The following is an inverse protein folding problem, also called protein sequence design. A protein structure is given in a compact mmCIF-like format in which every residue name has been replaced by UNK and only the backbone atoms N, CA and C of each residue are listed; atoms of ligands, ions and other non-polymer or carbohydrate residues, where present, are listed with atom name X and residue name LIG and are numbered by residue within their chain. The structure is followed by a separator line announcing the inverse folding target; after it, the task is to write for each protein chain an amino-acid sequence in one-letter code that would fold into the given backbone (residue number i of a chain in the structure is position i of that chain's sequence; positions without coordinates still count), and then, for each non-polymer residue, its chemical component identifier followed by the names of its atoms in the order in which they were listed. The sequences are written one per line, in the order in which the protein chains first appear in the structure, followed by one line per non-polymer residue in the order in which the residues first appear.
data_IF_540409475978
#
_entry.id   IF_540409475978
#
_cell.length_a   1.000
_cell.length_b   1.000
_cell.length_c   1.000
_cell.angle_alpha   90.00
_cell.angle_beta   90.00
_cell.angle_gamma   90.00
#
_symmetry.space_group_name_H-M   'P 1'
#
loop_
_entity.id
_entity.type
_entity.pdbx_description
1 polymer ?
#
# COMPACT_ATOMS: atom_id res chain seq x y z
N UNK A 1 -36.10 -3.74 -3.11
CA UNK A 1 -35.29 -3.73 -4.32
C UNK A 1 -33.23 -3.88 -3.08
N UNK A 2 -33.02 -4.71 -3.04
CA UNK A 2 -32.25 -5.01 -1.98
C UNK A 2 -30.79 -5.14 -3.23
N UNK A 3 -30.43 -3.44 -3.46
CA UNK A 3 -29.75 -3.92 -4.22
C UNK A 3 -27.87 -4.22 -3.68
N UNK A 4 -27.47 -5.61 -4.68
CA UNK A 4 -26.43 -5.76 -3.75
C UNK A 4 -25.42 -4.85 -4.09
N UNK A 5 -24.45 -4.40 -3.38
CA UNK A 5 -23.18 -3.63 -3.73
C UNK A 5 -22.26 -4.28 -4.54
N UNK A 6 -21.92 -4.17 -5.50
CA UNK A 6 -20.96 -5.14 -5.93
C UNK A 6 -19.57 -4.97 -5.53
N UNK A 7 -18.77 -5.44 -4.95
CA UNK A 7 -17.72 -5.13 -4.07
C UNK A 7 -16.64 -4.32 -5.27
N UNK A 8 -16.35 -3.34 -4.44
CA UNK A 8 -14.93 -2.62 -5.21
C UNK A 8 -13.90 -3.52 -4.57
N UNK A 9 -13.26 -4.07 -6.00
CA UNK A 9 -11.70 -4.86 -5.78
C UNK A 9 -11.22 -3.79 -5.10
N UNK A 10 -10.08 -4.28 -4.04
CA UNK A 10 -8.84 -3.01 -3.69
C UNK A 10 -8.43 -1.93 -4.74
N UNK A 11 -8.19 -2.56 -6.45
CA UNK A 11 -7.71 -1.87 -7.20
C UNK A 11 -8.79 -0.96 -7.80
N UNK A 12 -10.22 -1.22 -7.61
CA UNK A 12 -11.08 -0.16 -7.94
C UNK A 12 -11.26 1.29 -6.96
N UNK A 13 -11.13 0.80 -5.83
CA UNK A 13 -10.83 1.86 -4.90
C UNK A 13 -10.16 3.01 -5.46
N UNK A 14 -8.85 3.18 -5.82
CA UNK A 14 -8.00 3.41 -6.61
C UNK A 14 -8.10 4.00 -7.64
N UNK A 15 -8.57 3.39 -8.48
CA UNK A 15 -9.39 4.07 -10.18
C UNK A 15 -10.14 4.87 -9.80
N UNK A 16 -11.12 5.03 -8.02
CA UNK A 16 -12.49 5.79 -8.05
C UNK A 16 -11.58 7.34 -7.79
N UNK A 17 -10.60 7.37 -7.10
CA UNK A 17 -9.63 8.51 -6.69
C UNK A 17 -9.45 9.62 -7.90
N UNK A 18 -8.59 8.09 -8.53
CA UNK A 18 -7.52 8.39 -9.77
C UNK A 18 -8.90 9.10 -11.16
N UNK A 19 -10.03 8.68 -11.26
CA UNK A 19 -11.26 8.68 -12.15
C UNK A 19 -11.86 10.77 -11.57
N UNK A 20 -11.82 10.42 -9.87
CA UNK A 20 -12.55 11.80 -9.43
C UNK A 20 -11.23 13.23 -10.18
N UNK A 21 -9.72 12.74 -10.13
CA UNK A 21 -9.21 13.49 -10.17
C UNK A 21 -9.20 14.02 -11.34
N UNK A 22 -9.08 13.33 -12.56
CA UNK A 22 -9.23 13.77 -14.02
C UNK A 22 -10.77 13.74 -14.68
N UNK A 23 -11.82 13.61 -14.17
CA UNK A 23 -13.21 14.29 -14.17
C UNK A 23 -13.60 15.44 -14.57
N UNK A 24 -13.74 15.92 -15.19
CA UNK A 24 -14.41 17.07 -15.74
C UNK A 24 -15.05 17.85 -14.25
N UNK A 25 -14.80 19.45 -14.38
CA UNK A 25 -14.81 20.01 -13.03
C UNK A 25 -16.64 20.05 -12.80
N UNK A 26 -17.88 19.92 -13.75
CA UNK A 26 -19.29 19.73 -13.33
C UNK A 26 -19.08 18.27 -12.40
N UNK A 27 -18.66 17.14 -13.13
CA UNK A 27 -18.93 16.02 -12.71
C UNK A 27 -17.96 15.71 -11.07
N UNK A 28 -16.77 16.56 -11.26
CA UNK A 28 -16.21 16.65 -9.88
C UNK A 28 -16.82 17.54 -8.52
N UNK A 29 -17.60 18.75 -9.71
CA UNK A 29 -18.65 19.50 -8.16
C UNK A 29 -19.58 18.60 -7.76
N UNK A 30 -20.33 17.24 -8.53
CA UNK A 30 -20.99 16.42 -7.95
C UNK A 30 -20.70 15.57 -6.63
N UNK A 31 -19.27 14.66 -6.84
CA UNK A 31 -18.73 13.91 -6.19
C UNK A 31 -18.94 14.84 -4.77
N UNK A 32 -19.83 14.03 -3.81
CA UNK A 32 -19.76 14.43 -2.13
C UNK A 32 -18.30 13.93 -1.54
N UNK A 33 -17.72 12.51 -1.91
CA UNK A 33 -16.84 11.55 -1.50
C UNK A 33 -16.29 10.60 -2.23
N UNK A 34 -15.04 9.92 -2.62
CA UNK A 34 -14.65 8.83 -3.22
C UNK A 34 -13.90 8.38 -2.02
N UNK A 35 -14.06 6.94 -2.06
CA UNK A 35 -13.67 6.11 -1.26
C UNK A 35 -12.55 4.51 -1.38
N UNK A 36 -11.67 4.68 -1.41
CA UNK A 36 -10.49 3.37 -1.41
C UNK A 36 -10.00 2.78 -0.34
N UNK A 37 -10.03 1.15 -0.68
CA UNK A 37 -10.04 0.45 0.21
C UNK A 37 -8.79 -0.60 -0.31
N UNK A 38 -8.24 -0.43 0.50
CA UNK A 38 -6.85 -0.52 0.76
C UNK A 38 -6.03 -0.78 -0.73
N UNK A 39 -6.40 0.68 -1.27
CA UNK A 39 -5.62 0.70 -2.68
C UNK A 39 -4.21 1.48 -2.96
N UNK A 40 -3.51 1.09 -3.76
CA UNK A 40 -1.90 1.45 -3.27
C UNK A 40 -1.44 2.68 -2.91
N UNK A 41 -2.15 3.40 -2.88
CA UNK A 41 -1.81 5.15 -3.23
C UNK A 41 -1.70 5.63 -5.00
N UNK A 42 -0.52 6.45 -4.36
CA UNK A 42 -0.38 7.42 -5.91
C UNK A 42 1.59 7.90 -6.16
N UNK A 43 1.77 8.31 -7.20
CA UNK A 43 3.29 8.46 -7.40
C UNK A 43 2.71 10.29 -7.36
N UNK A 44 4.11 11.31 -6.89
CA UNK A 44 3.88 12.67 -7.17
C UNK A 44 3.10 13.22 -8.78
N UNK A 45 3.41 12.32 -9.93
CA UNK A 45 2.70 12.68 -11.11
C UNK A 45 1.66 12.99 -11.00
N UNK A 46 0.95 11.97 -10.04
CA UNK A 46 -0.87 12.17 -10.17
C UNK A 46 -1.54 12.76 -9.06
N UNK A 47 -0.71 12.85 -7.87
CA UNK A 47 -0.93 13.13 -6.74
C UNK A 47 -0.99 14.85 -6.73
N UNK A 48 0.17 15.34 -7.63
CA UNK A 48 0.43 16.81 -7.76
C UNK A 48 -0.43 17.42 -8.29
N UNK A 49 -0.95 16.41 -9.61
CA UNK A 49 -2.41 17.63 -10.16
C UNK A 49 -2.77 18.65 -9.50
N UNK A 50 -3.55 19.71 -10.13
CA UNK A 50 -4.36 20.36 -9.60
C UNK A 50 -5.89 19.55 -9.29
N UNK A 51 -6.17 18.64 -10.55
CA UNK A 51 -7.42 17.93 -10.22
C UNK A 51 -7.47 16.70 -9.04
N UNK A 52 -6.09 16.60 -8.70
CA UNK A 52 -6.20 15.46 -7.57
C UNK A 52 -6.29 16.65 -5.72
N UNK A 53 -5.29 17.64 -5.99
CA UNK A 53 -5.29 18.26 -4.88
C UNK A 53 -6.57 18.99 -4.57
N UNK A 54 -7.85 19.24 -5.60
CA UNK A 54 -8.78 20.11 -5.16
C UNK A 54 -9.81 19.21 -4.91
N UNK A 55 -9.37 18.04 -4.88
CA UNK A 55 -10.78 17.21 -4.05
C UNK A 55 -10.41 16.16 -3.36
N UNK A 56 -9.05 16.42 -2.93
CA UNK A 56 -8.24 15.52 -1.90
C UNK A 56 -9.26 15.74 -0.36
N UNK A 57 -9.70 16.66 -0.14
CA UNK A 57 -10.92 16.42 0.94
C UNK A 57 -12.29 15.52 0.31
N UNK A 58 -12.61 15.20 -0.98
CA UNK A 58 -13.07 14.32 -1.17
C UNK A 58 -12.89 12.64 -1.21
N UNK A 59 -11.74 12.90 -1.07
CA UNK A 59 -10.88 11.27 -0.98
C UNK A 59 -10.38 10.57 0.76
N UNK A 60 -11.20 9.72 0.77
CA UNK A 60 -10.58 8.51 1.83
C UNK A 60 -10.53 7.53 1.37
N UNK A 61 -9.14 7.10 1.89
CA UNK A 61 -8.42 5.49 1.84
C UNK A 61 -8.70 5.33 3.55
N UNK A 62 -9.08 4.18 3.41
CA UNK A 62 -8.97 2.64 4.33
C UNK A 62 -8.04 1.74 4.17
N UNK A 63 -7.27 1.05 5.02
CA UNK A 63 -6.11 0.46 5.21
C UNK A 63 -6.19 -0.56 6.39
N UNK A 64 -6.23 -1.55 6.25
CA UNK A 64 -6.17 -2.65 7.35
C UNK A 64 -4.20 -2.65 7.65
N UNK A 65 -4.71 -3.01 9.47
CA UNK A 65 -3.24 -2.74 10.42
C UNK A 65 -2.48 -3.22 9.68
N UNK A 66 -2.88 -4.69 9.19
CA UNK A 66 -1.34 -5.26 8.53
C UNK A 66 -1.08 -5.09 6.40
N UNK A 67 -1.82 -3.74 6.47
CA UNK A 67 -1.83 -3.76 5.11
C UNK A 67 -0.30 -3.63 4.50
N UNK A 68 -0.04 -4.58 3.44
CA UNK A 68 1.15 -3.87 2.40
C UNK A 68 0.96 -3.75 1.44
N UNK A 69 -0.18 -3.74 0.87
CA UNK A 69 -0.71 -3.27 -0.73
C UNK A 69 -0.51 -1.61 -0.29
N UNK A 70 -1.50 -1.56 0.37
CA UNK A 70 -1.75 -0.09 0.73
C UNK A 70 -0.86 0.91 1.79
N UNK A 71 0.20 -0.03 1.69
CA UNK A 71 1.54 0.93 2.06
C UNK A 71 2.46 1.10 0.59
N UNK A 72 2.20 0.30 -0.50
CA UNK A 72 3.06 0.62 -1.76
C UNK A 72 3.65 2.12 -2.43
N UNK A 73 2.78 2.76 -2.23
CA UNK A 73 2.98 4.10 -3.14
C UNK A 73 2.39 5.45 -2.00
N UNK A 74 2.20 6.61 -2.40
CA UNK A 74 1.83 7.25 -1.45
C UNK A 74 0.50 7.93 -1.17
N UNK A 75 0.09 8.30 -0.31
CA UNK A 75 -1.49 8.80 -0.04
C UNK A 75 -1.12 10.24 0.76
N UNK A 76 -1.38 10.95 -0.11
CA UNK A 76 -1.37 12.21 0.50
C UNK A 76 -2.92 13.06 0.67
N UNK A 77 -4.36 11.53 0.88
CA UNK A 77 -5.46 12.09 1.47
C UNK A 77 -5.58 11.70 2.36
N UNK A 78 -6.75 11.83 3.18
CA UNK A 78 -7.05 10.95 4.28
C UNK A 78 -7.09 9.69 4.56
N UNK A 79 -6.22 8.86 5.20
CA UNK A 79 -6.41 7.63 5.17
C UNK A 79 -6.09 7.31 6.83
N UNK A 80 -7.43 6.22 6.94
CA UNK A 80 -7.65 5.37 8.18
C UNK A 80 -6.88 3.96 8.12
N UNK A 81 -6.67 3.84 8.94
CA UNK A 81 -6.77 2.52 9.64
C UNK A 81 -7.04 1.18 10.75
N UNK A 82 -7.19 0.40 9.66
CA UNK A 82 -8.84 -0.64 10.78
C UNK A 82 -8.51 -1.20 10.65
N UNK A 83 -8.80 -1.52 11.55
CA UNK A 83 -8.14 -3.04 12.65
C UNK A 83 -8.64 -4.68 11.66
N UNK A 84 -7.82 -5.23 12.35
CA UNK A 84 -8.57 -6.64 11.34
C UNK A 84 -7.28 -7.66 11.94
N UNK A 85 -8.28 -9.00 12.54
CA UNK A 85 -7.65 -9.74 13.55
C UNK A 85 -7.58 -10.86 12.80
N UNK A 86 -7.50 -10.90 11.55
CA UNK A 86 -7.48 -12.05 10.38
C UNK A 86 -5.72 -12.05 9.79
N UNK A 87 -5.85 -13.41 9.35
CA UNK A 87 -4.42 -13.39 8.50
C UNK A 87 -3.68 -12.16 7.64
N UNK A 88 -2.51 -12.10 7.09
CA UNK A 88 -2.49 -11.24 6.20
C UNK A 88 -2.74 -11.11 5.18
N UNK A 89 -2.76 -12.42 4.26
CA UNK A 89 -3.67 -12.81 2.95
C UNK A 89 -4.83 -12.40 3.20
N UNK A 90 -5.79 -12.38 4.16
CA UNK A 90 -6.95 -12.15 4.08
C UNK A 90 -7.92 -10.99 4.37
N UNK A 91 -6.89 -10.03 5.12
CA UNK A 91 -6.51 -8.86 5.02
C UNK A 91 -7.10 -8.11 3.86
N UNK A 92 -7.09 -8.54 2.97
CA UNK A 92 -7.03 -7.45 1.74
C UNK A 92 -8.58 -7.48 0.89
N UNK A 93 -9.24 -8.47 1.92
CA UNK A 93 -10.79 -8.55 1.50
C UNK A 93 -11.83 -7.29 2.90
N UNK A 94 -12.07 -6.31 2.49
CA UNK A 94 -12.76 -5.24 2.97
C UNK A 94 -13.64 -5.91 4.08
N UNK A 95 -14.59 -7.07 3.96
CA UNK A 95 -15.49 -7.60 4.77
C UNK A 95 -14.65 -8.23 5.69
N UNK A 96 -13.77 -8.84 5.86
CA UNK A 96 -12.98 -9.24 7.10
C UNK A 96 -12.64 -8.16 8.11
N UNK A 97 -12.22 -7.01 8.02
CA UNK A 97 -12.27 -5.37 8.76
C UNK A 97 -13.10 -5.83 9.91
N UNK A 98 -12.71 -5.21 10.83
CA UNK A 98 -13.41 -5.34 12.46
C UNK A 98 -14.25 -4.09 11.78
N UNK A 99 -15.58 -4.22 12.25
CA UNK A 99 -16.62 -3.19 11.98
C UNK A 99 -17.60 -3.07 13.54
N UNK A 100 -18.02 -1.47 13.45
CA UNK A 100 -18.59 -1.61 14.78
C UNK A 100 -20.25 -1.23 13.79
N UNK A 101 -21.08 -0.07 15.49
CA UNK A 101 -22.40 0.19 14.67
C UNK A 101 -22.69 0.60 12.99
N UNK A 102 -22.22 1.30 12.98
CA UNK A 102 -22.02 2.36 11.47
C UNK A 102 -20.65 2.49 10.85
N UNK A 103 -19.57 2.31 11.18
CA UNK A 103 -18.06 2.57 11.29
C UNK A 103 -17.41 1.38 11.45
N UNK A 104 -15.89 1.57 10.32
CA UNK A 104 -15.32 0.97 11.15
C UNK A 104 -14.46 0.52 11.86
N UNK A 105 -13.83 0.15 12.71
CA UNK A 105 -12.96 -0.09 13.74
C UNK A 105 -11.49 0.53 13.45
N UNK A 106 -11.20 2.03 13.98
CA UNK A 106 -9.78 1.95 13.63
C UNK A 106 -9.37 0.97 14.36
N UNK A 107 -7.87 1.00 14.18
CA UNK A 107 -6.34 0.81 14.76
C UNK A 107 -5.83 1.78 15.61
N UNK A 108 -6.08 1.34 16.89
CA UNK A 108 -5.00 2.82 18.06
C UNK A 108 -4.28 3.18 17.39
N UNK A 109 -2.98 1.73 17.23
CA UNK A 109 -2.04 1.90 17.51
C UNK A 109 -1.38 2.05 15.58
N UNK A 110 -2.37 2.44 14.79
CA UNK A 110 -2.28 2.65 13.43
C UNK A 110 -1.53 1.28 13.14
N UNK A 111 -0.66 1.28 12.08
CA UNK A 111 -0.48 0.25 11.43
C UNK A 111 0.63 -0.94 11.96
N UNK A 112 0.42 -2.01 11.93
CA UNK A 112 1.97 -2.91 12.92
C UNK A 112 3.29 -2.64 12.09
N UNK A 113 4.08 -3.46 13.29
CA UNK A 113 5.61 -3.23 12.99
C UNK A 113 5.84 -3.95 11.48
N UNK A 114 5.39 -4.89 11.04
CA UNK A 114 5.86 -5.30 9.73
C UNK A 114 5.05 -5.09 8.96
N UNK A 115 4.12 -4.38 9.09
CA UNK A 115 3.24 -3.49 7.47
C UNK A 115 4.53 -2.31 7.46
N UNK A 116 4.86 -1.38 8.82
CA UNK A 116 5.50 -0.40 8.66
C UNK A 116 7.39 -0.61 7.54
N UNK A 117 7.65 -1.81 8.31
CA UNK A 117 8.91 -2.48 7.78
C UNK A 117 8.75 -2.21 6.38
N UNK A 118 7.81 -3.25 6.10
CA UNK A 118 7.76 -3.35 4.20
C UNK A 118 7.25 -2.21 3.60
N UNK A 119 6.48 -1.37 4.34
CA UNK A 119 6.49 0.08 3.88
C UNK A 119 7.39 0.68 3.54
N UNK A 120 8.66 0.69 4.53
CA UNK A 120 9.76 1.91 4.00
C UNK A 120 10.69 1.22 3.55
N UNK A 121 10.62 -0.46 3.44
CA UNK A 121 11.43 -0.63 2.17
C UNK A 121 11.06 -0.82 1.20
N UNK A 122 9.71 -0.87 1.02
CA UNK A 122 9.15 -0.45 -0.24
C UNK A 122 9.59 0.93 -1.09
N UNK A 123 9.24 2.10 0.29
CA UNK A 123 9.67 3.52 -0.35
C UNK A 123 11.30 3.13 -0.92
N UNK A 124 12.35 2.94 0.26
CA UNK A 124 13.50 2.90 -0.01
C UNK A 124 13.92 2.30 -1.68
N UNK A 125 13.27 1.20 -1.50
CA UNK A 125 13.32 0.62 -2.74
C UNK A 125 12.92 1.30 -4.16
N UNK A 126 12.01 2.43 -4.52
CA UNK A 126 11.27 3.35 -4.97
C UNK A 126 12.19 4.49 -5.39
N UNK A 127 12.77 4.81 -4.16
CA UNK A 127 13.91 5.90 -4.08
C UNK A 127 15.43 5.15 -5.11
N UNK A 128 16.00 4.18 -4.86
CA UNK A 128 17.21 3.78 -5.04
C UNK A 128 16.79 3.26 -6.87
N UNK A 129 15.89 2.86 -7.09
CA UNK A 129 15.77 2.31 -8.24
C UNK A 129 14.90 3.57 -9.56
N UNK A 130 15.59 3.01 -10.46
CA UNK A 130 15.10 4.19 -11.78
C UNK A 130 12.98 3.40 -11.97
N UNK A 131 12.21 4.31 -12.28
CA UNK A 131 10.92 3.97 -12.51
C UNK A 131 11.04 2.85 -13.37
N UNK A 132 11.76 3.39 -14.55
CA UNK A 132 12.03 2.34 -15.83
C UNK A 132 12.45 0.96 -14.99
N UNK A 133 13.56 0.98 -14.90
CA UNK A 133 13.96 -0.77 -14.23
C UNK A 133 12.78 -1.21 -13.27
N UNK A 134 12.16 -0.48 -12.44
CA UNK A 134 11.33 -1.19 -11.39
C UNK A 134 10.02 -1.52 -12.33
N UNK A 135 9.90 -0.66 -13.29
CA UNK A 135 8.72 -1.74 -14.20
C UNK A 135 9.05 -2.74 -15.16
N UNK A 136 10.49 -2.68 -15.56
CA UNK A 136 11.02 -4.35 -16.48
C UNK A 136 10.95 -5.72 -15.26
N UNK A 137 11.38 -4.41 -13.83
CA UNK A 137 11.34 -5.67 -12.80
C UNK A 137 9.93 -6.34 -12.81
N UNK A 138 9.17 -5.97 -12.54
CA UNK A 138 7.67 -6.06 -12.30
C UNK A 138 7.11 -6.73 -13.56
N UNK A 139 7.33 -6.53 -14.63
CA UNK A 139 6.98 -6.35 -15.78
C UNK A 139 7.60 -8.57 -15.87
N UNK A 140 9.08 -8.80 -15.69
CA UNK A 140 9.65 -9.88 -15.66
C UNK A 140 8.95 -10.79 -14.78
N UNK A 141 8.25 -10.43 -13.52
CA UNK A 141 7.69 -10.98 -12.46
C UNK A 141 6.77 -11.53 -13.01
N UNK A 142 5.94 -11.13 -13.65
CA UNK A 142 4.37 -11.00 -13.26
C UNK A 142 4.09 -11.76 -14.76
N UNK A 143 4.94 -11.79 -15.79
CA UNK A 143 5.34 -12.31 -16.93
C UNK A 143 5.27 -13.92 -16.51
N UNK A 144 6.66 -14.43 -15.63
CA UNK A 144 7.34 -15.27 -15.22
C UNK A 144 5.51 -15.97 -14.62
N UNK A 145 4.82 -15.30 -13.36
CA UNK A 145 3.67 -16.09 -12.90
C UNK A 145 2.80 -16.49 -14.36
N UNK A 146 2.57 -15.73 -15.01
CA UNK A 146 2.03 -16.01 -16.29
C UNK A 146 2.19 -17.29 -16.58
N UNK A 147 3.50 -17.41 -17.28
CA UNK A 147 4.37 -18.79 -17.71
C UNK A 147 3.83 -19.69 -16.66
N UNK A 148 3.90 -19.50 -15.81
CA UNK A 148 3.50 -20.63 -14.56
C UNK A 148 2.45 -20.84 -14.36
N UNK A 149 0.99 -20.17 -14.72
CA UNK A 149 0.05 -20.36 -14.42
C UNK A 149 -0.76 -20.36 -13.21
N UNK A 150 0.04 -18.89 -12.59
CA UNK A 150 0.19 -18.02 -11.45
C UNK A 150 -0.73 -17.17 -11.19
N UNK A 151 -2.17 -17.71 -11.08
CA UNK A 151 -3.26 -16.58 -10.78
C UNK A 151 -3.55 -15.66 -9.78
N UNK A 152 -3.43 -16.39 -8.60
CA UNK A 152 -3.58 -16.18 -6.84
C UNK A 152 -2.27 -16.00 -6.43
N UNK A 153 -2.20 -15.34 -5.21
CA UNK A 153 -1.23 -14.87 -4.52
C UNK A 153 -1.05 -15.94 -3.09
N UNK A 154 -2.19 -17.13 -3.02
CA UNK A 154 -2.52 -18.39 -2.40
C UNK A 154 -1.21 -19.44 -2.72
N UNK A 155 -1.25 -19.29 -4.31
CA UNK A 155 -0.46 -20.40 -5.15
C UNK A 155 0.69 -20.08 -4.80
N UNK A 156 1.71 -18.93 -4.20
CA UNK A 156 2.76 -18.30 -3.73
C UNK A 156 2.82 -19.08 -2.60
N UNK A 157 1.92 -18.94 -1.63
CA UNK A 157 2.38 -18.92 -0.16
C UNK A 157 1.90 -20.38 0.36
N UNK A 158 2.79 -20.74 1.53
CA UNK A 158 2.97 -22.30 2.09
C UNK A 158 4.34 -23.47 1.41
N UNK A 159 4.45 -24.27 1.37
CA UNK A 159 5.40 -24.77 1.04
C UNK A 159 5.57 -25.05 -0.37
N UNK A 160 4.64 -25.56 -0.90
CA UNK A 160 4.26 -25.78 -2.50
C UNK A 160 4.41 -24.08 -3.24
N UNK A 161 3.64 -23.18 -2.57
CA UNK A 161 3.43 -21.86 -3.09
C UNK A 161 5.49 -20.88 -3.20
N UNK A 162 6.31 -21.58 -2.21
CA UNK A 162 7.62 -21.24 -2.23
C UNK A 162 7.96 -21.80 -3.34
N UNK A 163 7.95 -23.00 -3.50
CA UNK A 163 8.32 -23.75 -4.75
C UNK A 163 8.78 -23.21 -5.94
N UNK A 164 6.95 -22.99 -6.05
CA UNK A 164 6.32 -22.03 -7.59
C UNK A 164 6.69 -20.65 -7.80
N UNK A 165 6.76 -20.00 -6.71
CA UNK A 165 7.61 -18.43 -6.73
C UNK A 165 9.37 -18.70 -6.87
N UNK A 166 9.91 -19.73 -6.19
CA UNK A 166 10.75 -19.62 -6.60
C UNK A 166 11.20 -20.06 -8.07
N UNK A 167 10.62 -20.88 -8.61
CA UNK A 167 10.68 -20.49 -10.43
C UNK A 167 10.26 -19.66 -11.09
N UNK A 168 9.51 -19.01 -10.75
CA UNK A 168 8.83 -17.66 -10.95
C UNK A 168 10.27 -16.73 -11.03
N UNK A 169 10.30 -16.69 -9.94
CA UNK A 169 12.08 -16.27 -9.74
C UNK A 169 13.32 -16.21 -10.33
N UNK A 170 13.64 -17.64 -10.73
CA UNK A 170 14.04 -18.19 -11.49
C UNK A 170 14.77 -18.14 -13.41
N UNK A 171 12.95 -17.95 -13.55
CA UNK A 171 12.54 -17.73 -14.94
C UNK A 171 12.94 -16.35 -15.08
N UNK A 172 12.91 -15.30 -14.50
CA UNK A 172 13.59 -13.68 -14.65
C UNK A 172 14.75 -14.03 -15.35
N UNK A 173 15.47 -13.25 -15.83
CA UNK A 173 16.70 -12.99 -16.07
C UNK A 173 17.52 -12.33 -15.02
N UNK A 174 18.92 -13.00 -15.05
CA UNK A 174 19.31 -12.49 -14.22
C UNK A 174 19.63 -10.81 -13.74
N UNK A 175 19.49 -9.66 -14.24
CA UNK A 175 19.41 -8.36 -14.01
C UNK A 175 18.43 -8.14 -13.28
N UNK A 176 17.02 -8.84 -13.83
CA UNK A 176 15.54 -8.69 -12.98
C UNK A 176 15.80 -8.88 -11.50
N UNK A 177 16.53 -9.64 -11.54
CA UNK A 177 16.89 -11.25 -10.41
C UNK A 177 17.40 -10.32 -9.29
N UNK A 178 18.57 -9.34 -9.83
CA UNK A 178 19.35 -8.70 -8.76
C UNK A 178 18.41 -7.62 -8.60
N UNK A 179 18.07 -6.67 -9.35
CA UNK A 179 16.43 -5.78 -9.08
C UNK A 179 15.97 -6.33 -8.06
N UNK A 180 15.28 -7.38 -8.14
CA UNK A 180 14.48 -7.85 -6.71
C UNK A 180 15.23 -8.25 -5.86
N UNK A 181 16.12 -8.66 -5.75
CA UNK A 181 16.92 -8.95 -4.82
C UNK A 181 16.93 -7.55 -3.67
N UNK A 182 17.44 -7.07 -3.92
CA UNK A 182 17.42 -5.18 -3.36
C UNK A 182 16.36 -4.93 -2.53
N UNK A 183 14.91 -5.45 -2.79
CA UNK A 183 14.15 -5.40 -2.34
C UNK A 183 13.94 -6.02 -1.00
N UNK A 184 14.25 -7.60 -1.00
CA UNK A 184 15.00 -8.25 -0.12
C UNK A 184 15.70 -7.19 1.13
N UNK A 185 16.48 -7.18 0.33
CA UNK A 185 17.69 -6.83 1.62
C UNK A 185 17.60 -5.10 2.44
N UNK A 186 16.62 -4.21 1.35
CA UNK A 186 15.83 -3.43 2.23
C UNK A 186 15.01 -3.79 3.37
N UNK A 187 14.31 -4.32 2.90
CA UNK A 187 13.62 -5.15 4.06
C UNK A 187 14.91 -5.67 5.03
N UNK A 188 15.28 -6.78 5.07
CA UNK A 188 16.00 -6.61 5.91
C UNK A 188 16.79 -5.80 7.20
N UNK A 189 17.34 -4.70 5.95
CA UNK A 189 18.11 -3.66 6.78
C UNK A 189 16.65 -3.19 7.39
N UNK A 190 15.97 -2.47 6.99
CA UNK A 190 14.62 -2.11 7.58
C UNK A 190 14.24 -2.72 8.70
N UNK A 191 14.02 -4.05 8.56
CA UNK A 191 13.71 -4.95 9.37
C UNK A 191 14.71 -4.97 10.85
N UNK A 192 15.99 -5.36 10.51
CA UNK A 192 17.06 -4.81 11.47
C UNK A 192 16.80 -3.77 12.17
N UNK A 193 16.74 -2.39 11.27
CA UNK A 193 17.41 -1.23 12.16
C UNK A 193 15.34 -1.45 13.32
N UNK A 194 14.71 -2.26 12.62
CA UNK A 194 12.74 -1.68 13.47
C UNK A 194 12.89 -3.10 14.43
N UNK A 195 13.73 -4.14 14.48
CA UNK A 195 13.73 -5.09 15.44
C UNK A 195 14.48 -4.44 16.66
N UNK A 196 15.76 -4.08 16.48
CA UNK A 196 16.54 -3.15 17.46
C UNK A 196 15.73 -2.27 18.06
N UNK A 197 14.39 -2.14 17.76
CA UNK A 197 13.59 -0.82 18.01
C UNK A 197 12.17 -1.60 19.58
N UNK A 198 12.43 -2.44 19.20
CA UNK A 198 11.60 -4.04 20.53
C UNK A 198 12.15 -4.09 21.25
N UNK A 199 13.71 -3.69 21.61
CA UNK A 199 14.39 -3.85 22.54
C UNK A 199 14.95 -2.27 23.23
N UNK A 200 15.05 -1.61 22.26
CA UNK A 200 15.58 0.43 22.43
C UNK A 200 14.75 1.17 21.81
N UNK A 201 13.30 1.14 22.49
CA UNK A 201 12.20 2.19 21.74
C UNK A 201 12.74 4.00 21.86
N UNK A 202 14.00 3.63 22.36
CA UNK A 202 14.88 5.46 22.51
C UNK A 202 15.03 5.98 20.67
N UNK A 203 15.45 5.08 20.67
CA UNK A 203 16.51 5.13 19.30
C UNK A 203 15.28 5.13 17.87
N UNK A 204 13.92 4.50 18.25
CA UNK A 204 12.88 4.83 16.83
C UNK A 204 13.37 5.89 15.83
N UNK A 205 14.32 5.50 14.94
CA UNK A 205 14.19 6.82 13.85
C UNK A 205 12.65 7.77 13.45
N UNK A 206 11.49 6.90 13.94
CA UNK A 206 10.15 7.26 13.81
C UNK A 206 9.29 7.42 14.79
N UNK A 207 9.65 7.45 16.31
CA UNK A 207 9.34 7.77 17.53
C UNK A 207 8.58 9.14 16.90
N UNK A 208 9.14 9.89 16.62
CA UNK A 208 8.55 11.16 16.46
C UNK A 208 7.66 11.53 15.04
N UNK A 209 7.04 10.39 14.38
CA UNK A 209 6.15 10.13 13.88
C UNK A 209 5.03 9.98 14.30
N UNK A 210 3.79 10.29 14.05
CA UNK A 210 2.69 10.11 14.61
C UNK A 210 2.24 8.31 14.59
N UNK A 211 2.52 7.54 15.40
CA UNK A 211 1.69 6.24 15.75
C UNK A 211 0.30 6.17 15.81
N UNK A 212 -0.46 7.07 15.24
CA UNK A 212 -1.65 7.54 15.93
C UNK A 212 -2.54 8.03 14.67
N UNK A 213 -3.73 7.10 14.69
CA UNK A 213 -4.90 7.71 13.55
C UNK A 213 -5.42 9.08 13.74
N UNK A 214 -4.86 9.98 14.17
CA UNK A 214 -5.22 11.74 14.07
C UNK A 214 -6.47 11.47 12.82
N UNK A 215 -7.27 11.48 12.77
CA UNK A 215 -8.59 11.13 11.47
C UNK A 215 -8.66 12.86 11.59
N UNK A 216 -8.80 13.58 12.48
CA UNK A 216 -8.94 15.28 12.66
C UNK A 216 -7.65 16.21 12.09
N UNK A 217 -6.36 15.63 12.00
CA UNK A 217 -5.52 15.77 11.23
C UNK A 217 -4.79 15.33 10.09
N UNK A 218 -5.37 15.82 8.76
CA UNK A 218 -4.23 15.03 7.60
C UNK A 218 -2.71 14.78 8.07
N UNK A 219 -2.18 14.28 6.92
CA UNK A 219 -1.88 13.06 6.32
C UNK A 219 -1.42 12.33 7.81
N UNK A 220 -1.60 11.14 8.02
CA UNK A 220 -0.93 10.27 8.99
C UNK A 220 0.61 9.75 8.48
N UNK A 221 0.85 10.40 7.22
CA UNK A 221 2.35 9.81 6.53
C UNK A 221 3.01 11.10 6.83
N UNK A 222 3.83 11.85 7.20
CA UNK A 222 4.61 12.63 6.75
C UNK A 222 5.64 12.44 5.59
N UNK A 223 6.06 11.30 4.93
CA UNK A 223 6.72 10.67 3.99
C UNK A 223 6.27 10.81 2.83
N UNK A 224 5.78 11.87 2.28
CA UNK A 224 5.90 12.03 0.78
C UNK A 224 7.07 11.43 0.18
N UNK A 225 6.69 10.96 -0.82
CA UNK A 225 8.23 10.65 -1.91
C UNK A 225 8.77 11.61 -2.40
N UNK A 226 8.89 12.87 -1.68
CA UNK A 226 9.33 14.21 -2.16
C UNK A 226 9.46 14.97 -1.16
N UNK A 227 10.44 14.93 -0.27
CA UNK A 227 10.50 15.50 0.53
C UNK A 227 11.57 16.59 -0.06
N UNK A 228 11.60 17.74 -0.92
CA UNK A 228 12.97 18.66 -1.05
C UNK A 228 13.61 18.89 0.11
N UNK A 229 14.73 18.07 0.07
CA UNK A 229 15.87 18.84 0.99
C UNK A 229 16.12 20.11 0.62
N UNK A 230 15.46 20.88 1.95
CA UNK A 230 16.07 22.25 2.03
C UNK A 230 17.29 21.67 2.72
#
# INVERSE_FOLDING_TARGET
MTGSISPATPRGGNYAHYALAFADPQIQARVIKSYSFDGPGYRHQIYGTSGFQDNIKKMKTYIPESSIVGCMLDHTERVLVVKCNQPVLSQHDPRTWSVGRDSYVLAQEGLTTTARVIRHSLIAFNHQIPAEKRGQMWSALFEAFDSLDITKIKQISGFTGTYRFGRAYFAMDPEMRAIFRQIFNNIIETARQSLTLLFNRSDDPYKNRPNFNDSKKGPIFFDAYDIKQE
#
